data_IF_854494175493
#
_entry.id   IF_854494175493
#
_cell.length_a   1.000
_cell.length_b   1.000
_cell.length_c   1.000
_cell.angle_alpha   90.00
_cell.angle_beta   90.00
_cell.angle_gamma   90.00
#
_symmetry.space_group_name_H-M   'P 1'
#
loop_
_entity.id
_entity.type
_entity.pdbx_description
1 polymer ?
#
# COMPACT_ATOMS: atom_id res chain seq x y z
N UNK A 1 79.75 -19.25 34.10
CA UNK A 1 79.44 -17.90 34.47
C UNK A 1 79.63 -17.45 33.09
N UNK A 2 78.87 -16.09 32.95
CA UNK A 2 78.35 -15.65 31.96
C UNK A 2 76.57 -15.37 31.62
N UNK A 3 76.47 -14.10 31.37
CA UNK A 3 75.74 -13.47 32.29
C UNK A 3 74.94 -12.74 30.17
N UNK A 4 73.99 -12.69 29.70
CA UNK A 4 72.95 -11.63 30.16
C UNK A 4 72.14 -11.93 28.79
N UNK A 5 70.43 -11.40 28.88
CA UNK A 5 69.72 -10.72 28.57
C UNK A 5 69.48 -10.81 26.82
N UNK A 6 68.27 -10.79 26.48
CA UNK A 6 67.11 -9.63 26.03
C UNK A 6 66.74 -10.13 24.16
N UNK A 7 65.54 -9.45 24.38
CA UNK A 7 65.07 -9.21 22.61
C UNK A 7 63.81 -9.86 22.64
N UNK A 8 62.91 -10.24 22.84
CA UNK A 8 62.02 -8.93 21.74
C UNK A 8 61.47 -9.78 20.51
N UNK A 9 60.57 -10.42 20.31
CA UNK A 9 59.04 -9.67 20.17
C UNK A 9 59.20 -9.79 18.49
N UNK A 10 57.99 -9.97 17.27
CA UNK A 10 57.33 -9.40 16.62
C UNK A 10 57.72 -10.55 15.15
N UNK A 11 56.89 -10.68 14.38
CA UNK A 11 55.41 -10.76 13.78
C UNK A 11 55.04 -12.04 13.01
N UNK A 12 54.00 -12.60 13.92
CA UNK A 12 53.14 -13.36 12.71
C UNK A 12 52.04 -12.81 12.02
N UNK A 13 52.41 -12.34 10.68
CA UNK A 13 51.68 -12.05 9.87
C UNK A 13 50.73 -12.95 9.41
N UNK A 14 49.41 -13.17 10.19
CA UNK A 14 48.27 -13.66 9.79
C UNK A 14 47.50 -12.50 9.07
N UNK A 15 47.20 -12.86 7.57
CA UNK A 15 46.72 -12.07 6.47
C UNK A 15 45.64 -12.45 6.96
N UNK A 16 45.20 -11.68 7.52
CA UNK A 16 42.93 -11.58 7.72
C UNK A 16 42.76 -10.81 6.44
N UNK A 17 41.91 -11.97 5.29
CA UNK A 17 41.50 -11.83 4.19
C UNK A 17 40.26 -10.94 4.83
N UNK A 18 39.77 -9.47 4.89
CA UNK A 18 38.29 -9.14 4.76
C UNK A 18 38.35 -9.25 3.79
N UNK A 19 36.88 -10.68 4.07
CA UNK A 19 35.59 -10.72 3.27
C UNK A 19 34.60 -9.66 3.25
N UNK A 20 34.87 -9.00 2.35
CA UNK A 20 34.33 -7.55 2.48
C UNK A 20 32.83 -8.39 2.49
N UNK A 21 31.89 -8.52 3.79
CA UNK A 21 30.51 -8.65 3.48
C UNK A 21 29.84 -7.75 2.84
N UNK A 22 28.75 -8.56 1.80
CA UNK A 22 27.73 -7.41 1.31
C UNK A 22 27.56 -6.60 2.07
N UNK A 23 27.43 -5.15 2.03
CA UNK A 23 26.90 -4.21 2.43
C UNK A 23 24.94 -4.54 2.25
N UNK A 24 24.61 -5.12 3.23
CA UNK A 24 22.90 -4.76 3.54
C UNK A 24 22.29 -5.46 1.91
N UNK A 25 21.69 -6.41 2.40
CA UNK A 25 20.35 -6.93 1.23
C UNK A 25 19.71 -5.47 1.03
N UNK A 26 18.96 -4.98 0.26
CA UNK A 26 18.23 -4.27 -0.51
C UNK A 26 17.28 -4.11 0.60
N UNK A 27 17.34 -2.59 1.09
CA UNK A 27 16.65 -1.89 1.97
C UNK A 27 15.21 -1.60 1.17
N UNK A 28 14.07 -3.04 0.63
CA UNK A 28 13.20 -2.94 -0.07
C UNK A 28 12.30 -2.28 1.34
N UNK A 29 12.01 -1.24 0.89
CA UNK A 29 11.10 0.13 1.93
C UNK A 29 9.87 -1.19 2.44
N UNK A 30 10.00 -0.79 3.68
CA UNK A 30 8.68 -1.37 4.88
C UNK A 30 7.29 -1.61 3.95
N UNK A 31 7.38 -2.53 3.32
CA UNK A 31 5.81 -2.73 2.13
C UNK A 31 4.64 -2.68 3.14
N UNK A 32 3.53 -2.87 2.82
CA UNK A 32 2.58 -2.42 3.49
C UNK A 32 2.27 -4.07 4.10
N UNK A 33 1.50 -4.97 5.05
CA UNK A 33 1.28 -5.76 5.31
C UNK A 33 0.02 -5.59 6.15
N UNK A 34 -0.63 -6.88 6.26
CA UNK A 34 -1.39 -6.71 7.11
C UNK A 34 -1.48 -6.22 8.66
N UNK A 35 0.07 -6.78 8.82
CA UNK A 35 0.30 -6.51 10.40
C UNK A 35 1.36 -5.10 10.09
N UNK A 36 1.61 -4.57 9.36
CA UNK A 36 2.45 -3.17 9.17
C UNK A 36 1.23 -2.28 8.29
N UNK A 37 0.38 -1.34 8.89
CA UNK A 37 0.04 -0.68 7.60
C UNK A 37 0.59 0.95 7.54
N UNK A 38 0.51 0.74 6.23
CA UNK A 38 1.06 2.15 5.63
C UNK A 38 0.17 3.20 5.47
N UNK A 39 1.07 4.17 5.90
CA UNK A 39 0.46 5.74 5.74
C UNK A 39 1.14 6.88 5.17
N UNK A 40 0.45 7.18 3.68
CA UNK A 40 1.14 8.65 3.05
C UNK A 40 0.21 9.76 3.68
N UNK A 41 1.43 10.81 3.50
CA UNK A 41 0.60 12.31 4.23
C UNK A 41 1.45 13.13 3.15
N UNK A 42 0.51 14.34 3.17
CA UNK A 42 1.32 15.60 2.11
C UNK A 42 2.57 15.19 2.72
N UNK A 43 3.75 16.54 1.82
CA UNK A 43 3.40 16.91 0.67
C UNK A 43 4.05 16.32 -0.64
N UNK A 44 3.90 14.49 -0.33
CA UNK A 44 4.59 13.72 -1.30
C UNK A 44 3.77 12.95 -2.05
N UNK A 45 3.72 12.79 -2.86
CA UNK A 45 3.12 11.49 -3.54
C UNK A 45 3.98 10.30 -3.08
N UNK A 46 3.02 9.42 -2.87
CA UNK A 46 2.79 7.74 -2.16
C UNK A 46 2.59 6.63 -3.33
N UNK A 47 3.56 5.98 -4.08
CA UNK A 47 3.28 4.65 -4.35
C UNK A 47 3.28 3.11 -3.72
N UNK A 48 2.43 2.58 -3.30
CA UNK A 48 2.59 1.66 -2.16
C UNK A 48 2.15 0.35 -2.95
N UNK A 49 2.57 -1.03 -2.59
CA UNK A 49 1.73 -2.28 -2.83
C UNK A 49 2.01 -2.81 -1.43
N UNK A 50 0.49 -3.58 -1.32
CA UNK A 50 0.30 -4.81 -0.54
C UNK A 50 1.50 -5.92 -1.06
N UNK A 51 2.28 -6.24 -0.38
CA UNK A 51 3.28 -7.29 -0.22
C UNK A 51 3.22 -8.39 0.33
N UNK A 52 1.95 -8.74 0.76
CA UNK A 52 1.68 -10.01 1.77
C UNK A 52 1.25 -11.23 0.95
N UNK A 53 1.98 -11.42 -0.38
CA UNK A 53 1.77 -12.48 -1.38
C UNK A 53 0.54 -12.76 -1.68
N UNK A 54 0.18 -13.75 -1.73
CA UNK A 54 -1.37 -14.23 -2.09
C UNK A 54 -2.19 -13.77 -0.72
N UNK A 55 -2.04 -13.85 0.59
CA UNK A 55 -2.48 -13.34 1.41
C UNK A 55 -3.66 -12.19 0.99
N UNK A 56 -3.67 -10.81 0.76
CA UNK A 56 -4.30 -9.47 0.79
C UNK A 56 -4.05 -9.16 2.20
N UNK A 57 -5.09 -8.17 2.39
CA UNK A 57 -5.81 -7.44 3.57
C UNK A 57 -4.54 -6.67 3.78
N UNK A 58 -4.04 -5.71 3.46
CA UNK A 58 -3.58 -4.65 4.05
C UNK A 58 -4.30 -3.50 4.28
N UNK A 59 -4.00 -2.87 5.36
CA UNK A 59 -4.60 -1.59 5.70
C UNK A 59 -3.83 -0.11 5.06
N UNK A 60 -3.67 1.07 4.15
CA UNK A 60 -3.36 1.93 4.01
C UNK A 60 -4.27 2.84 3.28
N UNK A 61 -3.20 4.17 4.25
CA UNK A 61 -4.01 5.25 4.39
C UNK A 61 -3.72 6.45 3.90
N UNK A 62 -4.04 7.11 3.08
CA UNK A 62 -3.62 8.32 2.62
C UNK A 62 -4.45 9.31 3.08
N UNK A 63 -3.59 10.33 3.40
CA UNK A 63 -4.16 11.47 3.89
C UNK A 63 -3.86 13.37 3.56
N UNK A 64 -4.25 14.16 3.64
CA UNK A 64 -3.45 15.66 3.73
C UNK A 64 -3.40 16.35 2.03
N UNK A 65 -3.76 16.25 1.19
CA UNK A 65 -3.85 16.97 -0.09
C UNK A 65 -3.05 15.82 -0.88
N UNK A 66 -2.44 14.62 -0.46
CA UNK A 66 -1.53 13.54 -1.06
C UNK A 66 -1.96 13.30 -2.31
N UNK A 67 -1.12 12.75 -3.58
CA UNK A 67 -1.31 11.51 -4.24
C UNK A 67 -1.29 10.13 -3.73
N UNK A 68 -2.05 9.04 -3.81
CA UNK A 68 -1.91 8.03 -3.33
C UNK A 68 -1.71 7.14 -4.24
N UNK A 69 -1.02 6.14 -4.93
CA UNK A 69 -1.37 4.88 -5.96
C UNK A 69 -0.71 3.58 -4.78
N UNK A 70 -2.13 2.83 -4.70
CA UNK A 70 -2.29 2.06 -3.99
C UNK A 70 -2.22 0.36 -4.84
N UNK A 71 -1.66 -1.02 -4.76
CA UNK A 71 -1.75 -1.88 -5.29
C UNK A 71 -2.39 -2.93 -4.31
N UNK A 72 -3.19 -3.85 -4.66
CA UNK A 72 -3.48 -4.61 -3.90
C UNK A 72 -3.77 -6.34 -4.89
N UNK A 73 -3.00 -6.46 -5.17
CA UNK A 73 -3.17 -8.08 -6.14
C UNK A 73 -3.41 -8.95 -5.17
N UNK A 74 -3.74 -9.10 -4.35
CA UNK A 74 -3.70 -10.27 -2.69
C UNK A 74 -5.33 -10.29 -2.89
N UNK A 75 -6.04 -8.85 -2.71
CA UNK A 75 -7.07 -8.38 -2.37
C UNK A 75 -7.72 -8.47 -0.77
N UNK A 76 -8.91 -8.41 -0.99
CA UNK A 76 -9.23 -7.88 0.77
C UNK A 76 -8.49 -6.82 1.47
N UNK A 77 -7.55 -5.55 0.45
CA UNK A 77 -7.32 -4.48 1.17
C UNK A 77 -8.30 -3.68 1.52
N UNK A 78 -7.66 -2.63 2.61
CA UNK A 78 -8.69 -1.48 2.92
C UNK A 78 -7.81 -0.61 2.86
N UNK A 79 -8.46 0.67 1.73
CA UNK A 79 -7.93 1.83 1.29
C UNK A 79 -8.84 3.01 2.30
N UNK A 80 -7.99 3.97 2.81
CA UNK A 80 -8.44 4.65 3.83
C UNK A 80 -7.99 5.84 3.31
N UNK A 81 -9.14 6.73 2.76
CA UNK A 81 -8.79 8.23 2.22
C UNK A 81 -9.12 9.44 2.94
N UNK A 82 -8.10 10.03 3.66
CA UNK A 82 -8.86 11.60 4.20
C UNK A 82 -8.23 12.78 3.56
N UNK A 83 -9.10 13.99 4.29
CA UNK A 83 -8.40 15.28 4.06
C UNK A 83 -7.60 15.78 2.56
N UNK A 84 -8.91 15.65 1.34
CA UNK A 84 -8.55 16.08 0.35
C UNK A 84 -7.30 15.35 -0.53
N UNK A 85 -7.32 13.95 0.10
CA UNK A 85 -6.00 13.20 -0.49
C UNK A 85 -6.52 12.80 -1.90
N UNK A 86 -5.82 12.54 -3.02
CA UNK A 86 -6.31 11.93 -4.08
C UNK A 86 -6.01 10.57 -3.80
N UNK A 87 -6.98 9.33 -4.05
CA UNK A 87 -6.73 8.19 -3.92
C UNK A 87 -7.28 7.18 -5.53
N UNK A 88 -6.27 6.58 -5.94
CA UNK A 88 -6.26 5.67 -6.83
C UNK A 88 -5.50 4.36 -6.14
N UNK A 89 -6.55 2.86 -6.54
CA UNK A 89 -6.42 1.86 -5.17
C UNK A 89 -6.40 1.22 -6.96
N UNK A 90 -5.86 0.43 -7.34
CA UNK A 90 -6.24 -1.28 -7.93
C UNK A 90 -6.18 -2.63 -7.03
N UNK A 91 -7.06 -2.91 -7.16
CA UNK A 91 -7.66 -4.23 -6.39
C UNK A 91 -8.19 -5.58 -7.45
N UNK A 92 -6.92 -6.48 -7.79
CA UNK A 92 -7.03 -7.27 -9.26
C UNK A 92 -7.23 -8.51 -7.99
N UNK A 93 -6.92 -9.12 -6.60
CA UNK A 93 -7.69 -10.25 -6.12
C UNK A 93 -9.49 -9.59 -5.36
N UNK A 94 -9.87 -8.85 -5.69
CA UNK A 94 -11.24 -8.59 -5.58
C UNK A 94 -11.25 -8.73 -3.70
N UNK A 95 -12.94 -8.48 -3.13
CA UNK A 95 -13.32 -7.98 -1.94
C UNK A 95 -12.34 -6.90 -0.85
N UNK A 96 -11.73 -6.10 -1.88
CA UNK A 96 -11.23 -4.88 -1.22
C UNK A 96 -12.63 -3.76 -0.53
N UNK A 97 -11.86 -3.09 0.13
CA UNK A 97 -12.63 -1.92 1.03
C UNK A 97 -11.96 -0.56 0.65
N UNK A 98 -12.50 0.58 -0.09
CA UNK A 98 -12.62 2.10 0.02
C UNK A 98 -13.43 2.85 0.65
N UNK A 99 -12.57 3.59 2.14
CA UNK A 99 -13.18 4.47 2.56
C UNK A 99 -12.74 5.80 2.41
N UNK A 100 -13.91 6.54 1.97
CA UNK A 100 -13.32 8.11 1.87
C UNK A 100 -14.13 9.52 2.90
N UNK A 101 -13.17 9.76 3.49
CA UNK A 101 -13.97 11.17 4.28
C UNK A 101 -13.50 12.48 3.71
N UNK A 102 -14.41 12.80 3.60
CA UNK A 102 -13.36 14.32 2.67
C UNK A 102 -12.28 14.41 1.83
N UNK A 103 -12.30 13.05 1.28
CA UNK A 103 -10.99 12.88 0.38
C UNK A 103 -11.48 13.98 -0.95
N UNK A 104 -11.03 14.28 -1.72
CA UNK A 104 -10.79 15.04 -3.12
C UNK A 104 -11.28 14.20 -3.95
N UNK A 105 -10.46 12.56 -4.23
CA UNK A 105 -10.95 11.83 -5.03
C UNK A 105 -10.67 10.50 -4.86
N UNK A 106 -11.40 9.50 -4.95
CA UNK A 106 -11.55 8.09 -4.71
C UNK A 106 -12.21 7.34 -5.81
N UNK A 107 -10.68 6.22 -6.29
CA UNK A 107 -10.87 5.68 -7.56
C UNK A 107 -10.34 4.54 -6.69
N UNK A 108 -11.52 3.60 -7.05
CA UNK A 108 -11.20 2.02 -6.83
C UNK A 108 -11.42 1.21 -8.33
N UNK A 109 -10.10 0.52 -8.99
CA UNK A 109 -10.53 -0.54 -9.89
C UNK A 109 -10.04 -2.04 -9.14
N UNK A 110 -11.47 -2.29 -9.56
CA UNK A 110 -11.51 -3.62 -8.47
C UNK A 110 -11.94 -4.39 -9.72
N UNK A 111 -10.49 -5.23 -10.57
CA UNK A 111 -11.31 -6.33 -11.84
C UNK A 111 -11.63 -7.90 -10.92
N UNK A 112 -10.92 -7.71 -9.42
CA UNK A 112 -11.81 -8.84 -8.96
C UNK A 112 -12.89 -8.63 -7.77
N UNK A 113 -13.82 -8.52 -8.39
CA UNK A 113 -15.17 -8.16 -8.49
C UNK A 113 -15.15 -8.41 -6.09
N UNK A 114 -16.43 -8.09 -6.02
CA UNK A 114 -16.58 -7.69 -4.47
C UNK A 114 -16.56 -6.84 -3.51
N UNK A 115 -15.48 -6.06 -4.04
CA UNK A 115 -15.11 -4.62 -3.90
C UNK A 115 -16.81 -3.67 -3.18
N UNK A 116 -16.11 -3.10 -2.03
CA UNK A 116 -16.79 -1.79 -1.24
C UNK A 116 -16.49 -0.65 -1.27
N UNK A 117 -16.89 -0.05 -1.91
CA UNK A 117 -16.61 1.96 -1.93
C UNK A 117 -17.51 2.36 -0.91
N UNK A 118 -17.06 3.26 0.10
CA UNK A 118 -18.03 4.55 0.65
C UNK A 118 -16.91 5.37 1.01
N UNK A 119 -18.21 6.22 0.28
CA UNK A 119 -17.44 8.06 0.41
C UNK A 119 -18.53 8.54 1.06
N UNK A 120 -17.85 9.36 1.74
CA UNK A 120 -18.39 10.58 2.33
C UNK A 120 -17.68 12.53 2.32
N UNK A 121 -18.63 12.62 1.46
CA UNK A 121 -18.63 13.80 1.26
C UNK A 121 -17.34 14.47 0.50
N UNK A 122 -17.14 13.70 -0.58
CA UNK A 122 -15.71 13.75 -1.27
C UNK A 122 -16.56 14.30 -2.89
N UNK A 123 -15.20 14.64 -3.42
CA UNK A 123 -15.72 15.44 -5.06
C UNK A 123 -16.21 14.37 -5.85
N UNK A 124 -15.02 13.37 -5.73
CA UNK A 124 -15.27 12.40 -6.36
C UNK A 124 -15.05 11.06 -5.90
N UNK A 125 -15.88 9.91 -6.38
CA UNK A 125 -16.13 8.51 -6.18
C UNK A 125 -16.59 7.90 -7.26
N UNK A 126 -15.54 7.01 -7.78
CA UNK A 126 -15.12 6.05 -8.52
C UNK A 126 -15.24 4.59 -8.47
N UNK A 127 -15.74 3.90 -8.44
CA UNK A 127 -15.33 2.52 -8.35
C UNK A 127 -15.68 1.47 -9.95
N UNK A 128 -14.75 1.46 -10.36
CA UNK A 128 -14.68 0.96 -12.04
C UNK A 128 -13.93 -0.76 -11.98
N UNK A 129 -13.86 -1.28 -12.82
CA UNK A 129 -13.44 -2.47 -13.54
C UNK A 129 -14.15 -4.13 -12.78
N UNK A 130 -15.28 -3.52 -11.50
CA UNK A 130 -15.82 -4.45 -11.28
C UNK A 130 -16.94 -5.08 -11.70
N UNK A 131 -17.49 -6.24 -11.96
CA UNK A 131 -18.82 -6.99 -12.38
C UNK A 131 -19.43 -7.80 -11.86
N UNK A 132 -19.07 -8.33 -10.34
CA UNK A 132 -20.08 -9.19 -9.83
C UNK A 132 -19.64 -8.49 -8.37
N UNK A 133 -20.77 -8.50 -7.26
CA UNK A 133 -21.07 -8.28 -6.00
C UNK A 133 -20.64 -6.98 -5.93
N UNK A 134 -20.26 -5.42 -6.34
CA UNK A 134 -19.75 -4.30 -6.09
C UNK A 134 -20.62 -3.67 -5.04
N UNK A 135 -20.36 -3.09 -4.19
CA UNK A 135 -21.16 -1.77 -3.63
C UNK A 135 -20.52 -0.65 -3.68
N UNK A 136 -21.13 0.20 -3.93
CA UNK A 136 -20.71 1.83 -4.15
C UNK A 136 -21.67 2.31 -2.77
N UNK A 137 -20.88 3.24 -1.66
CA UNK A 137 -21.63 4.11 -1.25
C UNK A 137 -21.29 5.46 -1.08
N UNK A 138 -22.18 6.78 -2.04
CA UNK A 138 -21.58 7.85 -2.75
C UNK A 138 -21.31 8.86 -1.29
N UNK A 139 -22.83 8.92 -0.28
CA UNK A 139 -22.56 9.74 1.30
C UNK A 139 -22.42 11.02 0.97
N UNK A 140 -22.95 11.59 -0.37
CA UNK A 140 -22.95 13.32 -1.09
C UNK A 140 -21.47 13.50 -2.16
N UNK A 141 -21.18 12.34 -2.84
CA UNK A 141 -20.21 12.82 -3.62
C UNK A 141 -20.33 13.70 -4.53
N UNK A 142 -19.79 14.82 -5.01
CA UNK A 142 -20.53 15.34 -5.96
C UNK A 142 -20.48 14.45 -7.72
N UNK A 143 -19.28 13.70 -7.61
CA UNK A 143 -19.04 12.98 -8.69
C UNK A 143 -19.47 11.19 -7.95
N UNK A 144 -20.18 10.71 -8.62
CA UNK A 144 -20.64 9.12 -7.83
C UNK A 144 -20.45 8.41 -9.64
N UNK A 145 -19.77 7.41 -9.85
CA UNK A 145 -19.48 6.60 -10.78
C UNK A 145 -19.76 4.90 -10.20
N UNK A 146 -20.65 3.82 -10.23
CA UNK A 146 -20.15 2.61 -10.00
C UNK A 146 -19.72 2.23 -11.10
N UNK A 147 -19.21 0.72 -10.92
CA UNK A 147 -18.25 0.30 -11.82
C UNK A 147 -19.35 -0.72 -12.59
N UNK A 148 -20.59 -0.84 -12.66
CA UNK A 148 -21.18 -1.65 -12.98
C UNK A 148 -22.68 -1.07 -14.13
N UNK A 149 -22.54 -0.30 -14.61
CA UNK A 149 -23.46 0.06 -15.77
C UNK A 149 -23.64 -0.48 -17.29
N UNK A 150 -24.18 -1.27 -18.20
CA UNK A 150 -25.61 -1.06 -17.65
C UNK A 150 -26.41 -2.89 -16.96
N UNK A 151 -25.67 -3.18 -16.10
CA UNK A 151 -26.22 -4.64 -15.55
C UNK A 151 -25.93 -6.06 -16.12
N UNK A 152 -25.94 -7.12 -15.97
CA UNK A 152 -26.14 -7.52 -14.25
C UNK A 152 -25.20 -7.91 -13.51
N UNK A 153 -25.28 -7.58 -12.27
CA UNK A 153 -24.54 -8.38 -11.07
C UNK A 153 -24.75 -7.72 -9.94
N UNK A 154 -24.61 -8.38 -8.72
CA UNK A 154 -25.06 -8.53 -7.21
C UNK A 154 -24.44 -6.42 -6.97
N UNK A 155 -24.73 -5.52 -8.22
CA UNK A 155 -24.26 -4.29 -7.46
C UNK A 155 -24.98 -3.44 -7.14
N UNK A 156 -24.69 -2.97 -5.69
CA UNK A 156 -25.16 -2.28 -4.81
C UNK A 156 -25.63 -0.87 -5.14
N UNK A 157 -26.13 0.04 -5.63
CA UNK A 157 -25.02 1.93 -5.44
C UNK A 157 -26.36 2.13 -4.54
N UNK A 158 -25.65 2.68 -3.63
CA UNK A 158 -26.48 3.52 -2.26
C UNK A 158 -26.26 5.13 -2.90
N UNK A 159 -27.53 6.10 -3.09
CA UNK A 159 -26.54 7.48 -3.05
C UNK A 159 -26.36 8.35 -1.81
#
# INVERSE_FOLDING_TARGET
MKRAWWGMSLFMVGAIAVAATPACADDVAPRCTKESPCTCAAPEACTEACSGGTQGECRMTCRGAATCNFDCPGGKCVFVCENNAVCNATCAGGGCRMECAGAKECNLACAGNDCRSTCERTQACRQTACTQGCALQCGGAVTCSPSCEPLPGNCSTIR
#
